data_IF_884288677903
#
_entry.id   IF_884288677903
#
_cell.length_a   1.000
_cell.length_b   1.000
_cell.length_c   1.000
_cell.angle_alpha   90.00
_cell.angle_beta   90.00
_cell.angle_gamma   90.00
#
_symmetry.space_group_name_H-M   'P 1'
#
loop_
_entity.id
_entity.type
_entity.pdbx_description
1 polymer ?
#
# COMPACT_ATOMS: atom_id res chain seq x y z
N UNK A 1 -15.73 2.58 20.58
CA UNK A 1 -15.13 3.13 19.69
C UNK A 1 -15.77 4.11 18.71
N UNK A 2 -16.45 5.09 19.45
CA UNK A 2 -17.21 6.46 19.03
C UNK A 2 -16.40 7.65 19.08
N UNK A 3 -16.21 8.01 20.35
CA UNK A 3 -15.50 9.12 20.76
C UNK A 3 -14.37 9.57 19.89
N UNK A 4 -13.00 8.18 19.63
CA UNK A 4 -12.36 8.65 18.53
C UNK A 4 -12.01 8.88 17.51
N UNK A 5 -13.17 8.46 16.88
CA UNK A 5 -14.08 8.52 15.56
C UNK A 5 -14.27 10.32 14.89
N UNK A 6 -14.69 11.17 16.18
CA UNK A 6 -15.08 12.05 16.29
C UNK A 6 -14.22 13.32 16.67
N UNK A 7 -12.95 12.70 17.26
CA UNK A 7 -12.21 13.69 17.46
C UNK A 7 -10.91 13.73 16.24
N UNK A 8 -11.10 12.38 14.75
CA UNK A 8 -10.85 12.48 13.92
C UNK A 8 -11.31 13.14 12.70
N UNK A 9 -12.59 13.95 13.34
CA UNK A 9 -13.11 14.83 12.48
C UNK A 9 -12.49 15.81 12.12
N UNK A 10 -12.30 16.08 10.83
CA UNK A 10 -11.34 17.59 10.38
C UNK A 10 -9.92 17.66 10.43
N UNK A 11 -9.53 16.74 10.42
CA UNK A 11 -8.08 16.90 10.10
C UNK A 11 -8.08 16.16 8.47
N UNK A 12 -6.61 16.62 8.85
CA UNK A 12 -6.59 16.56 6.76
C UNK A 12 -5.64 14.97 6.61
N UNK A 13 -6.89 14.99 5.76
CA UNK A 13 -6.49 13.35 4.48
C UNK A 13 -5.06 12.04 5.15
N UNK A 14 -3.78 12.86 4.64
CA UNK A 14 -2.54 12.36 5.61
C UNK A 14 -2.31 11.80 6.92
N UNK A 15 -3.19 12.70 7.42
CA UNK A 15 -2.84 12.44 8.87
C UNK A 15 -2.77 11.03 9.33
N UNK A 16 -2.05 10.19 10.11
CA UNK A 16 -1.65 8.74 10.34
C UNK A 16 -2.94 8.54 11.16
N UNK A 17 -3.51 9.06 11.69
CA UNK A 17 -5.18 8.60 11.99
C UNK A 17 -6.05 8.29 11.22
N UNK A 18 -6.36 9.36 10.29
CA UNK A 18 -7.22 8.90 9.00
C UNK A 18 -6.79 7.54 8.37
N UNK A 19 -5.28 8.01 8.25
CA UNK A 19 -5.03 6.53 7.49
C UNK A 19 -5.13 5.27 7.53
N UNK A 20 -5.12 5.67 9.55
CA UNK A 20 -5.14 4.03 9.85
C UNK A 20 -6.51 3.77 10.07
N UNK A 21 -7.51 5.02 9.63
CA UNK A 21 -8.80 4.77 9.96
C UNK A 21 -9.59 4.17 8.62
N UNK A 22 -8.55 4.59 6.90
CA UNK A 22 -9.10 4.36 5.99
C UNK A 22 -8.72 2.60 5.75
N UNK A 23 -7.80 1.99 6.37
CA UNK A 23 -7.36 1.14 6.24
C UNK A 23 -5.84 1.62 5.34
N UNK A 24 -5.57 2.29 4.78
CA UNK A 24 -4.81 2.71 3.70
C UNK A 24 -3.12 3.35 4.41
N UNK A 25 -2.33 2.96 4.39
CA UNK A 25 -1.13 3.69 4.55
C UNK A 25 -0.13 4.32 3.37
N UNK A 26 -0.94 4.90 2.70
CA UNK A 26 -0.65 5.82 1.62
C UNK A 26 -1.53 6.87 1.26
N UNK A 27 -1.56 7.78 1.12
CA UNK A 27 -2.32 8.69 0.68
C UNK A 27 -3.20 8.28 -0.99
N UNK A 28 -3.87 8.88 -1.52
CA UNK A 28 -4.47 8.33 -2.75
C UNK A 28 -3.66 9.22 -3.58
N UNK A 29 -3.36 10.65 -3.14
CA UNK A 29 -2.52 11.39 -4.03
C UNK A 29 -1.45 10.51 -4.51
N UNK A 30 -0.47 9.28 -3.67
CA UNK A 30 0.74 9.40 -3.71
C UNK A 30 0.35 8.14 -4.54
N UNK A 31 -0.82 7.43 -4.25
CA UNK A 31 -0.83 6.55 -4.98
C UNK A 31 -1.25 6.93 -6.60
N UNK A 32 -2.10 7.51 -6.95
CA UNK A 32 -2.37 8.37 -8.14
C UNK A 32 -0.90 8.41 -8.79
N UNK A 33 0.53 9.45 -7.98
CA UNK A 33 0.93 9.65 -8.30
C UNK A 33 2.51 8.40 -8.92
N UNK A 34 2.01 7.53 -8.14
CA UNK A 34 3.23 6.41 -8.30
C UNK A 34 2.13 5.46 -9.74
N UNK A 35 0.99 5.72 -9.45
CA UNK A 35 0.35 4.98 -10.74
C UNK A 35 1.13 5.66 -12.00
N UNK A 36 1.10 7.21 -12.29
CA UNK A 36 1.59 8.05 -13.10
C UNK A 36 2.97 7.82 -13.36
N UNK A 37 3.55 7.69 -12.32
CA UNK A 37 5.27 7.23 -12.84
C UNK A 37 5.28 5.81 -13.08
N UNK A 38 4.22 5.27 -12.85
CA UNK A 38 4.58 3.28 -13.15
C UNK A 38 4.39 3.22 -14.69
N UNK A 39 3.11 4.29 -15.23
CA UNK A 39 3.05 4.14 -16.31
C UNK A 39 4.04 4.98 -17.96
N UNK A 40 4.99 5.92 -17.04
CA UNK A 40 5.69 6.40 -17.64
C UNK A 40 6.88 6.02 -18.05
N UNK A 41 7.57 5.00 -16.69
CA UNK A 41 8.42 4.40 -16.53
C UNK A 41 8.63 3.15 -17.58
N UNK A 42 7.45 2.80 -17.41
CA UNK A 42 6.96 2.11 -18.84
C UNK A 42 7.55 2.12 -20.07
N UNK A 43 6.87 3.24 -20.71
CA UNK A 43 7.11 3.66 -22.10
C UNK A 43 8.62 3.74 -22.06
N UNK A 44 8.62 4.30 -21.02
CA UNK A 44 10.73 4.97 -21.24
C UNK A 44 11.55 3.69 -21.39
N UNK A 45 11.13 2.56 -20.33
CA UNK A 45 11.66 1.67 -21.00
C UNK A 45 11.41 0.88 -22.13
N UNK A 46 10.54 0.85 -22.86
CA UNK A 46 9.78 -0.04 -23.95
C UNK A 46 10.57 0.75 -25.12
N UNK A 47 11.14 2.08 -25.29
CA UNK A 47 11.82 2.86 -26.27
C UNK A 47 13.49 2.13 -25.93
N UNK A 48 13.73 1.77 -24.79
CA UNK A 48 14.99 1.28 -24.36
C UNK A 48 15.33 0.13 -24.90
N UNK A 49 16.84 -0.56 -25.40
CA UNK A 49 17.54 -1.18 -26.08
C UNK A 49 16.63 -2.59 -25.25
N UNK A 50 17.15 -2.49 -24.00
CA UNK A 50 15.98 -3.46 -22.77
C UNK A 50 14.71 -4.06 -22.89
N UNK A 51 14.49 -2.85 -23.48
CA UNK A 51 12.95 -2.96 -23.33
C UNK A 51 12.51 -3.53 -24.48
N UNK A 52 13.25 -3.62 -25.72
CA UNK A 52 13.15 -4.38 -26.98
C UNK A 52 13.29 -6.17 -26.98
N UNK A 53 14.92 -6.15 -25.72
CA UNK A 53 14.97 -7.32 -25.69
C UNK A 53 14.15 -8.58 -24.11
N UNK A 54 13.16 -7.16 -23.63
CA UNK A 54 12.34 -7.85 -22.68
C UNK A 54 13.05 -7.53 -21.50
N UNK A 55 14.45 -7.15 -21.29
CA UNK A 55 15.38 -7.21 -19.96
C UNK A 55 14.65 -6.18 -19.02
N UNK A 56 14.82 -6.35 -17.85
CA UNK A 56 15.39 -4.97 -16.97
C UNK A 56 13.61 -4.34 -16.88
N UNK A 57 12.68 -5.37 -16.64
CA UNK A 57 11.75 -4.69 -16.82
C UNK A 57 11.18 -4.02 -15.24
N UNK A 58 11.25 -2.82 -15.22
CA UNK A 58 10.59 -1.52 -13.88
C UNK A 58 9.64 -2.39 -13.24
N UNK A 59 9.79 -2.20 -11.74
CA UNK A 59 8.83 -2.88 -10.59
C UNK A 59 7.74 -1.77 -10.63
N UNK A 60 6.74 -2.01 -10.38
CA UNK A 60 5.81 -0.69 -10.04
C UNK A 60 5.40 -0.26 -9.37
N UNK A 61 5.82 0.57 -8.39
CA UNK A 61 5.57 1.27 -7.21
C UNK A 61 4.33 1.35 -6.76
N UNK A 62 3.41 1.40 -7.44
CA UNK A 62 1.92 1.38 -7.01
C UNK A 62 1.60 0.09 -6.67
N UNK A 63 2.10 -1.00 -7.06
CA UNK A 63 1.89 -2.61 -6.82
C UNK A 63 2.34 -2.58 -5.29
N UNK A 64 3.53 -2.04 -5.47
CA UNK A 64 4.68 -2.17 -4.14
C UNK A 64 3.83 -2.03 -2.94
N UNK A 65 3.61 -0.25 -3.11
CA UNK A 65 2.74 0.56 -1.81
C UNK A 65 1.60 -0.07 -1.78
N UNK A 66 1.05 -0.77 -2.79
CA UNK A 66 -0.18 -1.67 -2.36
C UNK A 66 0.24 -3.24 -1.37
N UNK A 67 1.31 -3.54 -1.68
CA UNK A 67 1.57 -5.14 -1.22
C UNK A 67 1.76 -4.88 0.05
N UNK A 68 2.79 -3.98 0.53
CA UNK A 68 3.06 -2.99 2.05
C UNK A 68 1.93 -3.18 3.21
N UNK A 69 0.32 -3.27 2.44
CA UNK A 69 -0.64 -3.25 3.20
C UNK A 69 -0.93 -4.66 3.47
N UNK A 70 -0.52 -5.63 2.98
CA UNK A 70 -1.10 -7.32 3.09
C UNK A 70 -0.20 -8.01 4.17
N UNK A 71 1.35 -7.25 3.69
CA UNK A 71 2.44 -7.90 4.72
C UNK A 71 1.81 -7.33 6.33
N UNK A 72 1.26 -6.16 6.78
CA UNK A 72 1.02 -5.79 8.11
C UNK A 72 -0.31 -6.31 8.89
N UNK A 73 -1.24 -6.64 8.00
CA UNK A 73 -2.45 -7.61 8.90
C UNK A 73 -1.93 -9.05 8.74
N UNK A 74 -0.62 -9.63 8.60
CA UNK A 74 -0.05 -11.16 8.49
C UNK A 74 0.57 -10.54 10.27
N UNK A 75 0.93 -9.73 10.47
CA UNK A 75 2.04 -9.11 11.42
C UNK A 75 1.25 -8.89 12.90
N UNK A 76 0.47 -8.60 13.27
CA UNK A 76 0.06 -8.67 14.52
C UNK A 76 -1.43 -8.83 14.70
N UNK A 77 -1.86 -9.12 16.16
CA UNK A 77 -1.96 -8.27 16.91
C UNK A 77 -0.74 -9.00 18.12
N UNK A 78 -0.42 -7.41 18.80
CA UNK A 78 0.49 -7.92 20.07
C UNK A 78 -0.35 -7.73 20.87
N UNK A 79 -0.84 -9.57 21.73
CA UNK A 79 -1.57 -9.20 22.90
C UNK A 79 -2.46 -10.75 22.58
N UNK A 80 -2.42 -11.48 21.52
CA UNK A 80 -3.27 -13.04 21.73
C UNK A 80 -2.12 -13.91 21.17
N UNK A 81 -1.41 -14.78 21.68
CA UNK A 81 -0.93 -16.29 20.82
C UNK A 81 -2.47 -16.51 20.44
N UNK A 82 -2.72 -16.97 19.04
CA UNK A 82 -3.56 -17.54 18.96
C UNK A 82 -2.82 -19.21 19.12
N UNK A 83 -3.53 -20.17 19.78
CA UNK A 83 -3.16 -21.59 19.99
C UNK A 83 -3.29 -22.37 18.21
N UNK A 84 -2.27 -22.71 17.86
CA UNK A 84 -2.22 -23.72 16.85
C UNK A 84 -3.34 -24.47 15.94
N UNK A 85 -4.25 -24.55 16.68
CA UNK A 85 -6.04 -25.03 16.85
C UNK A 85 -6.76 -24.65 15.84
N UNK A 86 -6.65 -23.14 15.83
CA UNK A 86 -7.31 -22.40 15.29
C UNK A 86 -6.83 -22.35 13.66
N UNK A 87 -6.36 -22.65 13.06
CA UNK A 87 -5.65 -22.37 11.20
C UNK A 87 -6.57 -23.47 11.04
N UNK A 88 -7.10 -24.17 10.93
CA UNK A 88 -7.63 -25.22 9.77
C UNK A 88 -9.21 -25.13 9.38
N UNK A 89 -9.41 -24.45 8.35
CA UNK A 89 -10.09 -24.67 7.06
C UNK A 89 -9.74 -23.69 6.19
#
# INVERSE_FOLDING_TARGET
MRLVASFANGLRDGSRIRMIMSGSNVSTETLLLASIFDKLNILIWQNTKDGRKGANKPVSLAKQNLSRLKQREIRSPPGRILRKEEMNY
#
